data_IF_602022123184
#
_entry.id   IF_602022123184
#
_cell.length_a   1.000
_cell.length_b   1.000
_cell.length_c   1.000
_cell.angle_alpha   90.00
_cell.angle_beta   90.00
_cell.angle_gamma   90.00
#
_symmetry.space_group_name_H-M   'P 1'
#
loop_
_entity.id
_entity.type
_entity.pdbx_description
1 polymer ?
#
# COMPACT_ATOMS: atom_id res chain seq x y z
N UNK A 1 1.07 -53.32 2.42
CA UNK A 1 1.85 -52.19 2.83
C UNK A 1 0.82 -51.06 1.79
N UNK A 2 0.46 -50.23 2.89
CA UNK A 2 -0.15 -48.60 2.18
C UNK A 2 0.88 -47.98 2.06
N UNK A 3 1.34 -47.02 1.72
CA UNK A 3 2.56 -45.81 1.79
C UNK A 3 2.01 -44.70 1.23
N UNK A 4 1.96 -43.70 1.86
CA UNK A 4 1.79 -42.57 1.99
C UNK A 4 2.51 -41.69 0.72
N UNK A 5 2.02 -41.07 -0.32
CA UNK A 5 2.47 -40.26 -0.81
C UNK A 5 2.53 -38.83 -0.95
N UNK A 6 3.73 -37.76 -0.64
CA UNK A 6 2.98 -35.96 -0.57
C UNK A 6 3.50 -35.99 -1.28
N UNK A 7 2.88 -35.22 -2.26
CA UNK A 7 2.73 -34.37 -3.63
C UNK A 7 2.76 -32.76 -3.36
N UNK A 8 4.03 -32.19 -3.64
CA UNK A 8 3.78 -30.78 -3.27
C UNK A 8 3.96 -30.14 -5.05
N UNK A 9 2.54 -29.62 -5.26
CA UNK A 9 2.96 -28.82 -6.28
C UNK A 9 3.11 -27.61 -6.42
N UNK A 10 4.07 -27.32 -7.32
CA UNK A 10 3.95 -25.61 -7.64
C UNK A 10 3.69 -25.18 -9.00
N UNK A 11 2.90 -24.32 -8.83
CA UNK A 11 2.41 -23.45 -10.22
C UNK A 11 2.68 -22.17 -9.96
N UNK A 12 2.48 -21.69 -11.37
CA UNK A 12 2.68 -20.27 -11.36
C UNK A 12 2.17 -19.31 -10.32
N UNK A 13 2.01 -18.41 -10.04
CA UNK A 13 1.23 -17.37 -9.11
C UNK A 13 0.22 -16.46 -9.70
N UNK A 14 -0.99 -16.85 -9.38
CA UNK A 14 -2.08 -15.98 -10.03
C UNK A 14 -2.71 -15.40 -8.82
N UNK A 15 -2.82 -13.70 -9.14
CA UNK A 15 -3.17 -12.43 -8.63
C UNK A 15 -4.55 -12.89 -8.11
N UNK A 16 -5.24 -13.74 -9.04
CA UNK A 16 -6.83 -13.56 -8.48
C UNK A 16 -7.33 -14.07 -7.56
N UNK A 17 -6.76 -15.16 -7.10
CA UNK A 17 -6.63 -16.20 -6.52
C UNK A 17 -6.03 -16.10 -4.95
N UNK A 18 -6.71 -16.22 -3.30
CA UNK A 18 -6.14 -16.37 -1.94
C UNK A 18 -5.29 -18.17 -2.35
N UNK A 19 -3.80 -17.45 -2.38
CA UNK A 19 -3.47 -18.80 -1.90
C UNK A 19 -3.45 -19.58 -0.64
N UNK A 20 -3.96 -21.20 -0.64
CA UNK A 20 -4.12 -21.76 0.62
C UNK A 20 -3.06 -22.47 1.15
N UNK A 21 -1.53 -21.78 2.03
CA UNK A 21 -0.57 -22.92 2.26
C UNK A 21 -1.48 -23.54 3.81
N UNK A 22 -0.83 -24.95 3.52
CA UNK A 22 -1.25 -25.65 5.16
C UNK A 22 -0.46 -25.95 5.91
N UNK A 23 -0.83 -25.36 6.63
CA UNK A 23 -0.14 -24.72 8.02
C UNK A 23 -0.63 -25.61 9.26
N UNK A 24 -0.05 -26.83 9.83
CA UNK A 24 -0.95 -27.56 10.70
C UNK A 24 -1.16 -27.07 11.90
N UNK A 25 -2.59 -26.25 11.88
CA UNK A 25 -3.28 -25.80 12.89
C UNK A 25 -4.70 -26.22 12.41
N UNK A 26 -5.70 -26.47 13.32
CA UNK A 26 -6.93 -26.86 13.21
C UNK A 26 -7.74 -26.11 12.07
N UNK A 27 -7.38 -24.52 12.15
CA UNK A 27 -7.78 -23.59 11.47
C UNK A 27 -7.65 -23.44 10.30
N UNK A 28 -6.16 -23.66 9.40
CA UNK A 28 -6.60 -23.89 8.56
C UNK A 28 -5.86 -22.47 7.46
N UNK A 29 -5.44 -21.54 8.09
CA UNK A 29 -5.20 -20.16 8.10
C UNK A 29 -4.40 -19.67 7.41
N UNK A 30 -3.71 -20.63 6.90
CA UNK A 30 -2.66 -19.89 6.21
C UNK A 30 -2.96 -18.78 4.92
N UNK A 31 -3.48 -17.97 4.75
CA UNK A 31 -4.07 -17.35 4.01
C UNK A 31 -3.37 -16.11 4.18
N UNK A 32 -2.78 -15.81 2.71
CA UNK A 32 -1.67 -14.64 2.18
C UNK A 32 -3.51 -13.45 1.69
N UNK A 33 -3.76 -12.70 2.64
CA UNK A 33 -4.68 -11.44 2.18
C UNK A 33 -4.06 -10.87 0.82
N UNK A 34 -3.76 -11.14 -0.21
CA UNK A 34 -3.45 -9.96 -1.07
C UNK A 34 -4.33 -8.92 -1.13
N UNK A 35 -4.26 -7.94 -0.74
CA UNK A 35 -5.85 -6.41 -0.32
C UNK A 35 -4.70 -5.75 -1.76
N UNK A 36 -5.40 -5.84 -3.16
CA UNK A 36 -5.35 -5.07 -3.96
C UNK A 36 -5.71 -3.32 -3.61
N UNK A 37 -6.36 -2.84 -2.54
CA UNK A 37 -7.18 -2.44 -2.64
C UNK A 37 -6.13 -0.86 -1.58
N UNK A 38 -5.15 -1.09 -1.78
CA UNK A 38 -4.04 0.22 -1.42
C UNK A 38 -2.69 0.25 -1.51
N UNK A 39 -2.25 0.49 -2.56
CA UNK A 39 -0.49 0.51 -2.76
C UNK A 39 -0.16 1.30 -1.59
N UNK A 40 -0.54 1.93 -0.92
CA UNK A 40 0.33 2.33 0.32
C UNK A 40 -0.49 1.65 1.29
N UNK A 41 0.26 1.28 2.37
CA UNK A 41 0.05 1.33 4.03
C UNK A 41 -0.64 2.13 5.03
N UNK A 42 -0.85 3.63 4.55
CA UNK A 42 -0.35 4.42 4.95
C UNK A 42 -1.60 5.31 4.69
N UNK A 43 -2.09 6.60 5.42
CA UNK A 43 -3.19 7.38 4.73
C UNK A 43 -2.95 8.20 3.83
N UNK A 44 -4.22 8.53 2.53
CA UNK A 44 -3.49 9.57 1.55
C UNK A 44 -3.29 10.82 1.94
N UNK A 45 -1.94 11.56 1.54
CA UNK A 45 -1.79 12.84 2.46
C UNK A 45 -0.44 12.65 3.93
N UNK A 46 -0.55 11.08 4.17
CA UNK A 46 0.44 11.01 5.24
C UNK A 46 1.31 10.31 4.45
N UNK A 47 2.89 11.54 3.99
CA UNK A 47 3.90 10.71 3.28
C UNK A 47 4.58 9.99 4.10
N UNK A 48 5.03 10.76 5.64
CA UNK A 48 6.06 10.30 6.35
C UNK A 48 5.53 8.93 7.28
N UNK A 49 4.22 9.02 7.29
CA UNK A 49 3.66 7.47 7.84
C UNK A 49 3.52 7.30 9.58
N UNK A 50 3.20 9.34 9.73
CA UNK A 50 3.40 9.16 11.52
C UNK A 50 1.89 9.62 11.78
N UNK A 51 0.95 9.07 10.62
CA UNK A 51 -0.60 9.29 11.27
C UNK A 51 -0.93 11.01 11.18
N UNK A 52 -0.48 11.89 10.78
CA UNK A 52 -0.70 12.97 11.28
C UNK A 52 -0.79 13.78 9.78
N UNK A 53 -1.45 13.74 9.00
CA UNK A 53 -1.85 14.80 7.97
C UNK A 53 -1.42 16.23 8.36
N UNK A 54 -0.58 16.73 8.21
CA UNK A 54 -0.48 18.47 7.97
C UNK A 54 1.18 19.06 7.08
N UNK A 55 1.03 20.32 7.65
CA UNK A 55 2.18 20.90 6.55
C UNK A 55 3.32 20.38 6.57
N UNK A 56 3.99 19.70 6.94
CA UNK A 56 5.29 18.36 6.74
C UNK A 56 5.10 17.37 5.90
N UNK A 57 3.48 17.31 5.76
CA UNK A 57 3.61 16.12 4.62
C UNK A 57 3.57 16.73 3.24
N UNK A 58 2.94 17.87 3.36
CA UNK A 58 2.84 19.00 1.88
C UNK A 58 4.35 19.55 2.19
N UNK A 59 5.23 19.60 2.38
CA UNK A 59 6.74 20.07 2.45
C UNK A 59 7.56 18.76 1.79
N UNK A 60 7.17 17.85 2.23
CA UNK A 60 7.53 16.46 1.64
C UNK A 60 7.24 16.27 0.26
N UNK A 61 5.54 16.49 -0.22
CA UNK A 61 5.37 16.25 -1.23
C UNK A 61 5.39 17.36 -2.68
N UNK A 62 6.09 18.22 -1.58
CA UNK A 62 6.55 19.66 -2.55
C UNK A 62 8.10 19.49 -2.35
N UNK A 63 8.56 18.52 -1.86
CA UNK A 63 10.23 18.54 -2.69
C UNK A 63 10.18 17.21 -3.13
N UNK A 64 8.87 16.12 -3.43
CA UNK A 64 9.07 15.14 -3.99
C UNK A 64 9.17 15.78 -5.97
N UNK A 65 7.77 17.04 -6.14
CA UNK A 65 7.21 17.13 -6.77
C UNK A 65 8.77 17.76 -7.42
N UNK A 66 9.61 18.37 -6.35
CA UNK A 66 10.97 19.16 -7.50
C UNK A 66 11.96 18.49 -7.30
N UNK A 67 11.96 16.76 -6.90
CA UNK A 67 12.95 16.19 -7.32
C UNK A 67 14.00 16.30 -6.37
N UNK A 68 13.66 16.81 -5.13
CA UNK A 68 14.78 17.26 -4.03
C UNK A 68 15.17 16.24 -3.26
N UNK A 69 13.76 15.26 -3.04
CA UNK A 69 13.86 14.50 -2.40
C UNK A 69 12.56 13.65 -2.29
N UNK A 70 12.66 12.39 -2.23
CA UNK A 70 11.70 10.97 -2.13
C UNK A 70 11.54 10.78 -0.73
N UNK A 71 9.81 11.07 -0.06
CA UNK A 71 9.17 10.71 0.81
C UNK A 71 9.44 9.41 1.08
N UNK A 72 8.99 8.73 2.43
CA UNK A 72 8.77 7.16 2.77
C UNK A 72 7.79 6.57 2.28
N UNK A 73 6.51 7.46 2.11
CA UNK A 73 5.57 6.57 1.60
C UNK A 73 4.88 7.56 0.27
N UNK A 74 5.83 7.47 -0.72
CA UNK A 74 5.48 8.06 -2.16
C UNK A 74 4.12 7.61 -2.57
N UNK A 75 3.53 6.50 -2.30
CA UNK A 75 1.79 5.70 -3.08
C UNK A 75 0.82 6.64 -1.69
N UNK A 76 1.45 7.99 -1.00
CA UNK A 76 0.28 8.44 -0.33
C UNK A 76 0.65 10.35 -1.02
N UNK A 77 1.34 10.14 -1.88
CA UNK A 77 1.56 11.40 -2.39
C UNK A 77 0.21 12.39 -3.60
N UNK A 78 0.16 11.05 -4.25
CA UNK A 78 -0.76 11.15 -5.12
C UNK A 78 -2.62 10.97 -4.18
N UNK A 79 -2.88 12.40 -3.95
CA UNK A 79 -4.03 12.34 -2.89
C UNK A 79 -5.42 12.34 -3.78
N UNK A 80 -5.21 12.82 -4.97
CA UNK A 80 -6.44 12.72 -6.42
C UNK A 80 -6.49 11.16 -6.63
N UNK A 81 -5.71 10.00 -6.78
CA UNK A 81 -5.46 9.09 -7.19
C UNK A 81 -5.47 9.13 -8.91
N UNK A 82 -5.08 9.92 -9.44
CA UNK A 82 -5.28 10.16 -11.35
C UNK A 82 -3.52 9.46 -12.06
N UNK A 83 -2.61 9.04 -10.98
CA UNK A 83 -1.55 8.50 -11.16
C UNK A 83 -0.23 9.14 -11.23
N UNK A 84 -0.61 10.42 -10.91
CA UNK A 84 0.56 11.65 -10.61
C UNK A 84 0.38 12.40 -10.02
N UNK A 85 1.36 12.23 -9.34
CA UNK A 85 1.95 13.21 -8.44
C UNK A 85 1.89 14.63 -9.29
N UNK A 86 1.21 15.57 -8.43
CA UNK A 86 1.82 16.91 -9.22
C UNK A 86 1.47 18.18 -8.05
N UNK A 87 0.97 19.61 -8.00
CA UNK A 87 0.71 20.50 -7.35
C UNK A 87 -0.68 20.20 -7.55
N UNK A 88 -1.82 19.64 -7.90
CA UNK A 88 -3.28 19.43 -7.73
C UNK A 88 -3.52 18.57 -6.60
N UNK A 89 -2.39 17.80 -6.48
CA UNK A 89 -2.57 16.79 -4.79
C UNK A 89 -2.06 17.53 -4.00
N UNK A 90 -1.23 18.71 -3.50
CA UNK A 90 -0.79 19.71 -2.45
C UNK A 90 -1.47 20.44 -2.64
N UNK A 91 -2.35 21.05 -3.44
CA UNK A 91 -3.73 21.86 -2.90
C UNK A 91 -4.71 20.90 -2.69
N UNK A 92 -5.07 19.91 -2.73
CA UNK A 92 -6.17 19.22 -2.12
C UNK A 92 -5.67 18.42 -1.17
N UNK A 93 -4.35 18.59 -0.35
CA UNK A 93 -4.13 17.84 0.58
C UNK A 93 -4.21 19.32 1.43
N UNK A 94 -3.38 20.25 0.95
CA UNK A 94 -4.15 21.65 1.84
C UNK A 94 -5.56 22.02 2.10
N UNK A 95 -6.48 21.88 1.44
CA UNK A 95 -7.81 21.99 1.57
C UNK A 95 -8.23 20.89 2.60
N UNK A 96 -7.79 20.25 2.91
CA UNK A 96 -8.12 18.73 3.64
C UNK A 96 -7.74 19.00 4.69
N UNK A 97 -6.28 19.94 5.23
CA UNK A 97 -6.08 20.32 6.06
C UNK A 97 -6.50 21.19 6.93
N UNK A 98 -7.28 22.17 6.17
CA UNK A 98 -7.94 23.45 6.19
C UNK A 98 -9.32 23.27 7.01
N UNK A 99 -9.83 22.24 5.97
CA UNK A 99 -11.32 21.72 5.94
C UNK A 99 -11.90 22.71 5.39
N UNK A 100 -11.86 23.02 3.93
CA UNK A 100 -12.46 23.80 2.76
C UNK A 100 -12.71 22.90 1.88
#
# INVERSE_FOLDING_TARGET
MNSLTVIDIKESGNTGDSWNMFRGNNQRTGHYLYSGNSECSVELGDVNGDTIINILDLVQMANYVLEISTPTYECAADFNQDGAVNILDLVQTANYILEN
#
